data_IF_756710845924
#
_entry.id   IF_756710845924
#
_cell.length_a   1.000
_cell.length_b   1.000
_cell.length_c   1.000
_cell.angle_alpha   90.00
_cell.angle_beta   90.00
_cell.angle_gamma   90.00
#
_symmetry.space_group_name_H-M   'P 1'
#
loop_
_entity.id
_entity.type
_entity.pdbx_description
1 polymer ?
#
# COMPACT_ATOMS: atom_id res chain seq x y z
N UNK A 1 42.89 -44.31 -32.44
CA UNK A 1 42.05 -44.36 -32.78
C UNK A 1 41.31 -42.32 -33.13
N UNK A 2 40.43 -43.07 -34.02
CA UNK A 2 39.41 -42.02 -34.82
C UNK A 2 38.83 -41.21 -33.95
N UNK A 3 39.10 -39.69 -33.95
CA UNK A 3 37.93 -39.11 -33.40
C UNK A 3 36.89 -38.37 -34.37
N UNK A 4 35.90 -39.30 -34.23
CA UNK A 4 34.37 -39.06 -34.94
C UNK A 4 34.11 -37.35 -34.43
N UNK A 5 33.97 -36.23 -35.73
CA UNK A 5 33.41 -35.20 -35.31
C UNK A 5 32.05 -35.40 -35.15
N UNK A 6 31.45 -34.37 -34.79
CA UNK A 6 29.74 -34.74 -33.72
C UNK A 6 29.01 -33.86 -34.94
N UNK A 7 28.11 -34.43 -35.68
CA UNK A 7 26.82 -34.28 -36.72
C UNK A 7 26.27 -32.79 -36.42
N UNK A 8 26.08 -31.81 -37.22
CA UNK A 8 25.49 -30.77 -37.18
C UNK A 8 24.26 -30.92 -36.63
N UNK A 9 23.22 -31.89 -36.63
CA UNK A 9 22.05 -32.19 -36.20
C UNK A 9 22.33 -32.30 -34.46
N UNK A 10 23.39 -32.50 -34.13
CA UNK A 10 23.72 -32.52 -32.58
C UNK A 10 23.54 -30.89 -32.04
N UNK A 11 24.01 -30.21 -32.70
CA UNK A 11 24.10 -28.65 -32.63
C UNK A 11 23.32 -27.61 -32.18
N UNK A 12 22.50 -28.02 -33.48
CA UNK A 12 20.89 -27.37 -33.55
C UNK A 12 20.02 -28.22 -32.56
N UNK A 13 20.17 -29.24 -31.65
CA UNK A 13 19.51 -30.04 -30.96
C UNK A 13 19.79 -28.92 -29.34
N UNK A 14 21.30 -28.98 -29.41
CA UNK A 14 21.56 -27.55 -28.01
C UNK A 14 21.44 -26.38 -28.05
N UNK A 15 21.04 -25.68 -29.19
CA UNK A 15 20.59 -24.42 -29.33
C UNK A 15 19.46 -24.45 -29.08
N UNK A 16 18.38 -25.01 -29.30
CA UNK A 16 17.00 -25.10 -29.02
C UNK A 16 16.59 -25.38 -27.86
N UNK A 17 17.39 -25.59 -27.21
CA UNK A 17 16.94 -26.28 -25.31
C UNK A 17 17.55 -24.87 -24.92
N UNK A 18 18.38 -23.88 -25.05
CA UNK A 18 19.03 -23.05 -24.11
C UNK A 18 17.81 -21.72 -24.54
N UNK A 19 17.04 -21.64 -25.29
CA UNK A 19 16.58 -20.41 -25.70
C UNK A 19 14.94 -20.76 -25.35
N UNK A 20 14.44 -20.96 -24.49
CA UNK A 20 13.38 -21.43 -23.78
C UNK A 20 13.26 -20.78 -22.44
N UNK A 21 14.57 -20.50 -21.39
CA UNK A 21 14.60 -20.55 -20.18
C UNK A 21 14.38 -18.86 -20.21
N UNK A 22 14.32 -17.55 -20.93
CA UNK A 22 15.06 -16.37 -20.71
C UNK A 22 13.18 -15.84 -21.15
N UNK A 23 12.17 -16.22 -21.47
CA UNK A 23 10.95 -15.91 -21.54
C UNK A 23 10.20 -15.81 -20.01
N UNK A 24 10.50 -15.71 -18.94
CA UNK A 24 10.09 -15.55 -17.69
C UNK A 24 10.25 -14.24 -17.12
N UNK A 25 9.30 -13.81 -17.18
CA UNK A 25 8.81 -12.66 -16.19
C UNK A 25 9.49 -11.11 -16.31
N UNK A 26 9.30 -10.69 -17.22
CA UNK A 26 8.88 -9.32 -17.67
C UNK A 26 7.56 -8.53 -17.78
N UNK A 27 6.82 -8.66 -16.45
CA UNK A 27 5.69 -7.74 -16.41
C UNK A 27 6.01 -6.43 -16.29
N UNK A 28 4.92 -5.75 -16.80
CA UNK A 28 5.87 -4.54 -16.81
C UNK A 28 5.29 -4.09 -15.42
N UNK A 29 7.16 -3.58 -14.94
CA UNK A 29 7.27 -2.72 -13.65
C UNK A 29 6.41 -1.57 -13.30
N UNK A 30 5.81 -1.97 -11.91
CA UNK A 30 4.88 -1.24 -11.17
C UNK A 30 5.16 0.56 -11.37
N UNK A 31 4.47 1.17 -12.43
CA UNK A 31 4.68 2.76 -12.40
C UNK A 31 3.99 3.19 -11.02
N UNK A 32 4.66 3.61 -10.18
CA UNK A 32 4.35 4.58 -9.03
C UNK A 32 4.65 6.27 -9.04
N UNK A 33 3.87 6.90 -9.02
CA UNK A 33 3.32 8.26 -8.40
C UNK A 33 3.99 8.79 -7.79
N UNK A 34 4.82 10.28 -8.01
CA UNK A 34 5.17 10.79 -6.78
C UNK A 34 4.13 10.67 -6.27
N UNK A 35 4.40 10.71 -4.47
CA UNK A 35 4.38 10.70 -3.77
C UNK A 35 3.30 12.25 -3.26
N UNK A 36 2.08 12.32 -3.54
CA UNK A 36 1.31 13.61 -3.09
C UNK A 36 0.48 13.35 -2.29
N UNK A 37 0.67 13.83 -0.97
CA UNK A 37 -0.41 13.99 0.26
C UNK A 37 -0.76 15.07 0.50
N UNK A 38 -2.36 15.49 0.72
CA UNK A 38 -2.71 16.89 1.14
C UNK A 38 -3.20 16.76 2.46
N UNK A 39 -3.04 17.28 3.48
CA UNK A 39 -2.28 18.25 3.47
C UNK A 39 -0.63 17.18 3.39
N UNK A 40 0.35 18.31 2.94
CA UNK A 40 1.63 18.24 3.35
C UNK A 40 2.19 17.60 4.81
N UNK A 41 2.73 16.09 4.77
CA UNK A 41 3.11 16.18 5.88
C UNK A 41 4.13 16.49 6.50
N UNK A 42 4.71 16.59 7.45
CA UNK A 42 5.84 16.96 8.21
C UNK A 42 7.09 16.87 7.30
N UNK A 43 7.33 15.47 7.63
CA UNK A 43 8.21 14.68 6.61
C UNK A 43 7.89 13.60 5.67
N UNK A 44 8.55 13.65 4.83
CA UNK A 44 7.91 12.72 3.49
C UNK A 44 9.17 12.59 2.89
N UNK A 45 9.55 10.74 2.95
CA UNK A 45 10.95 10.72 1.63
C UNK A 45 10.75 9.83 1.46
N UNK A 46 10.67 9.73 -0.22
CA UNK A 46 10.17 8.56 -1.01
C UNK A 46 11.57 8.06 -1.71
N UNK A 47 11.32 6.71 -1.95
CA UNK A 47 12.13 6.28 -2.79
C UNK A 47 11.93 5.56 -4.17
N UNK A 48 12.34 5.38 -5.12
CA UNK A 48 12.47 4.96 -6.59
C UNK A 48 11.52 3.58 -6.82
N UNK A 49 11.01 2.53 -5.35
CA UNK A 49 10.65 1.37 -5.43
C UNK A 49 9.72 1.34 -4.95
N UNK A 50 8.94 0.07 -5.17
CA UNK A 50 7.04 0.11 -5.16
C UNK A 50 6.88 -0.94 -3.96
N UNK A 51 5.34 -0.68 -3.41
CA UNK A 51 5.12 -1.76 -2.92
C UNK A 51 4.25 -2.48 -3.94
N UNK A 52 3.61 -3.14 -4.09
CA UNK A 52 2.43 -3.44 -4.83
C UNK A 52 1.15 -4.43 -3.83
N UNK A 53 0.14 -3.80 -3.73
CA UNK A 53 -0.97 -4.86 -3.03
C UNK A 53 -1.08 -5.73 -3.93
N UNK A 54 -1.39 -6.65 -3.44
CA UNK A 54 -2.25 -8.21 -3.79
C UNK A 54 -2.96 -8.38 -3.30
N UNK A 55 -3.55 -9.61 -3.94
CA UNK A 55 -5.05 -10.69 -3.26
C UNK A 55 -4.24 -11.24 -1.68
N UNK A 56 -3.45 -11.90 -1.63
CA UNK A 56 -2.41 -12.20 -0.62
C UNK A 56 -1.87 -11.08 0.38
N UNK A 57 -2.01 -9.73 0.16
CA UNK A 57 -1.37 -8.78 0.95
C UNK A 57 -2.62 -9.15 2.32
N UNK A 58 -1.76 -9.34 3.72
CA UNK A 58 -3.04 -9.01 4.90
C UNK A 58 -2.58 -8.11 5.42
N UNK A 59 -3.66 -7.49 6.13
CA UNK A 59 -3.72 -6.80 7.53
C UNK A 59 -3.70 -6.87 9.09
N UNK A 60 -3.18 -6.85 9.80
CA UNK A 60 -2.63 -7.28 11.24
C UNK A 60 -2.12 -6.06 11.73
N UNK A 61 -2.57 -6.19 13.05
CA UNK A 61 -2.19 -5.53 14.76
C UNK A 61 -2.02 -6.46 16.23
N UNK A 62 -1.37 -6.91 16.82
CA UNK A 62 -1.38 -7.12 18.39
C UNK A 62 -2.49 -6.30 19.05
N UNK A 63 -2.80 -5.07 19.09
CA UNK A 63 -4.10 -4.47 19.48
C UNK A 63 -5.53 -4.58 19.52
N UNK A 64 -6.02 -5.24 20.42
CA UNK A 64 -7.49 -5.37 19.96
C UNK A 64 -8.00 -4.18 19.97
N UNK A 65 -7.95 -2.98 20.30
CA UNK A 65 -8.66 -1.88 20.28
C UNK A 65 -8.11 -0.61 18.48
N UNK A 66 -7.01 -1.72 17.68
CA UNK A 66 -6.94 -1.08 16.26
C UNK A 66 -7.75 -2.10 15.02
N UNK A 67 -8.45 -2.98 15.82
CA UNK A 67 -9.46 -3.73 15.15
C UNK A 67 -10.41 -3.06 14.00
N UNK A 68 -11.42 -2.14 14.80
CA UNK A 68 -12.10 -1.48 13.57
C UNK A 68 -11.12 -0.73 12.90
N UNK A 69 -10.00 -0.10 12.87
CA UNK A 69 -8.78 0.44 12.00
C UNK A 69 -8.52 -0.40 10.67
N UNK A 70 -8.02 -1.71 11.39
CA UNK A 70 -7.75 -2.90 10.49
C UNK A 70 -8.97 -3.25 9.47
N UNK A 71 -10.09 -3.08 10.10
CA UNK A 71 -11.41 -3.22 8.54
C UNK A 71 -11.85 -2.36 8.56
N UNK A 72 -11.72 -1.17 8.64
CA UNK A 72 -11.67 0.03 7.94
C UNK A 72 -10.69 0.61 6.86
N UNK A 73 -9.55 -0.07 7.04
CA UNK A 73 -8.30 -0.83 5.90
C UNK A 73 -8.56 -1.07 4.93
N UNK A 74 -9.10 -2.27 5.62
CA UNK A 74 -9.63 -3.96 4.84
C UNK A 74 -10.93 -3.19 3.65
N UNK A 75 -12.01 -2.54 4.21
CA UNK A 75 -13.05 -2.00 3.13
C UNK A 75 -12.49 -0.97 2.41
N UNK A 76 -11.41 -0.02 2.26
CA UNK A 76 -11.39 1.04 1.47
C UNK A 76 -10.59 0.06 0.73
N UNK A 77 -9.63 -0.60 0.66
CA UNK A 77 -8.79 -1.69 -0.06
C UNK A 77 -9.29 -2.20 -1.03
N UNK A 78 -10.29 -2.88 -0.66
CA UNK A 78 -11.36 -4.18 -0.74
C UNK A 78 -12.35 -3.93 -2.03
N UNK A 79 -12.66 -2.44 -1.81
CA UNK A 79 -13.78 -1.96 -2.39
C UNK A 79 -13.67 -1.62 -3.99
N UNK A 80 -12.37 -0.96 -4.09
CA UNK A 80 -11.90 -0.89 -5.92
C UNK A 80 -10.75 -1.71 -6.11
N UNK A 81 -10.35 -2.47 -5.57
CA UNK A 81 -9.48 -3.76 -6.03
C UNK A 81 -10.17 -4.89 -6.18
N UNK A 82 -11.50 -5.43 -5.58
CA UNK A 82 -12.22 -6.46 -5.17
C UNK A 82 -11.36 -7.80 -4.70
N UNK A 83 -10.19 -7.54 -3.51
CA UNK A 83 -9.43 -8.42 -3.00
C UNK A 83 -9.97 -8.42 -1.50
N UNK A 84 -9.70 -10.01 -1.46
CA UNK A 84 -11.13 -10.50 -0.17
C UNK A 84 -9.64 -10.22 0.87
N UNK A 85 -9.10 -9.17 1.41
CA UNK A 85 -7.76 -9.03 2.27
C UNK A 85 -8.42 -9.71 3.77
N UNK A 86 -7.42 -10.20 4.34
CA UNK A 86 -7.37 -11.07 5.71
C UNK A 86 -7.09 -9.88 6.63
N UNK A 87 -7.78 -9.44 7.58
CA UNK A 87 -7.53 -8.52 8.83
C UNK A 87 -6.82 -10.27 9.74
N UNK A 88 -5.89 -9.97 10.38
CA UNK A 88 -5.49 -11.34 11.48
C UNK A 88 -4.70 -10.49 12.64
N UNK A 89 -4.91 -10.99 13.83
CA UNK A 89 -3.96 -10.92 14.81
C UNK A 89 -2.66 -11.08 14.86
N UNK A 90 -1.70 -10.43 14.87
CA UNK A 90 0.04 -10.11 14.86
C UNK A 90 0.19 -9.28 13.74
N UNK A 91 1.68 -9.75 13.12
CA UNK A 91 1.97 -8.96 12.16
C UNK A 91 1.34 -9.16 10.77
N UNK A 92 1.02 -8.09 10.21
CA UNK A 92 0.64 -8.50 8.16
C UNK A 92 1.48 -8.18 7.81
N UNK A 93 1.50 -8.13 6.13
CA UNK A 93 2.37 -7.35 5.10
C UNK A 93 1.82 -6.04 5.67
N UNK A 94 0.27 -5.43 6.09
CA UNK A 94 0.36 -4.07 6.43
C UNK A 94 0.03 -3.95 7.89
N UNK A 95 0.62 -3.59 8.48
CA UNK A 95 0.62 -3.31 10.29
C UNK A 95 0.44 -2.45 10.63
N UNK A 96 -0.68 -2.39 11.72
CA UNK A 96 -1.20 -1.15 12.44
C UNK A 96 -0.71 -1.33 13.67
N UNK A 97 -0.17 -0.19 14.40
CA UNK A 97 0.11 -0.36 15.95
C UNK A 97 -0.14 0.89 16.28
N UNK A 98 -0.21 1.00 18.16
CA UNK A 98 0.35 1.98 18.80
C UNK A 98 1.72 2.11 19.34
N UNK A 99 2.60 3.18 19.28
CA UNK A 99 3.64 3.45 20.00
C UNK A 99 3.44 4.98 20.69
N UNK A 100 4.23 4.82 21.37
CA UNK A 100 4.92 6.25 22.24
C UNK A 100 5.50 7.38 21.18
N UNK A 101 5.14 7.83 20.32
CA UNK A 101 5.41 9.03 19.21
C UNK A 101 5.36 10.27 19.73
N UNK A 102 7.02 11.11 19.82
CA UNK A 102 6.70 12.06 20.14
C UNK A 102 5.40 13.28 19.14
N UNK A 103 5.24 14.02 19.85
CA UNK A 103 4.22 14.66 19.32
C UNK A 103 2.81 15.22 19.79
N UNK A 104 1.71 15.93 19.62
CA UNK A 104 0.26 15.99 19.81
C UNK A 104 -0.19 15.00 19.34
N UNK A 105 -1.32 14.32 19.97
CA UNK A 105 -2.17 13.26 19.53
C UNK A 105 -2.33 13.23 18.12
N UNK A 106 -2.69 12.40 17.85
CA UNK A 106 -2.62 11.67 16.33
C UNK A 106 -1.91 11.89 15.44
N UNK A 107 -0.36 12.10 16.29
CA UNK A 107 1.20 11.71 15.64
C UNK A 107 1.23 9.98 15.13
N UNK A 108 1.75 10.39 13.78
CA UNK A 108 2.11 8.98 13.42
C UNK A 108 3.59 9.13 12.53
N UNK A 109 4.16 7.29 12.34
CA UNK A 109 4.48 7.60 10.98
C UNK A 109 4.02 6.20 10.42
N UNK A 110 4.54 6.32 8.89
CA UNK A 110 4.15 5.16 7.64
C UNK A 110 5.83 4.97 7.32
N UNK A 111 5.27 3.44 6.91
CA UNK A 111 7.19 3.49 6.36
C UNK A 111 6.20 2.28 5.65
N UNK A 112 6.36 2.81 4.22
CA UNK A 112 6.01 2.14 3.27
C UNK A 112 7.43 1.36 2.40
N UNK A 113 7.38 0.26 2.76
CA UNK A 113 8.87 -0.63 1.81
C UNK A 113 8.34 -1.74 1.00
N UNK A 114 8.86 -2.30 -0.18
CA UNK A 114 8.46 -2.91 -0.86
C UNK A 114 7.92 -4.23 -0.70
N UNK A 115 7.89 -4.66 0.43
CA UNK A 115 7.20 -6.12 1.20
C UNK A 115 6.34 -6.24 2.07
N UNK A 116 6.46 -4.78 2.65
CA UNK A 116 6.09 -4.27 3.59
C UNK A 116 5.07 -3.13 4.11
N UNK A 117 4.45 -2.41 4.51
CA UNK A 117 3.63 -1.54 5.29
C UNK A 117 3.59 -1.28 7.05
N UNK A 118 4.32 -0.46 7.44
CA UNK A 118 3.61 -0.03 9.19
C UNK A 118 3.28 1.07 9.15
N UNK A 119 2.36 0.89 9.62
CA UNK A 119 1.74 2.51 10.33
C UNK A 119 1.72 2.05 11.57
N UNK A 120 2.56 3.16 12.21
CA UNK A 120 2.29 3.13 14.03
C UNK A 120 1.87 4.83 14.06
N UNK A 121 0.80 5.04 15.19
CA UNK A 121 0.12 5.91 15.69
C UNK A 121 0.50 6.24 17.25
N UNK A 122 0.20 7.27 17.78
CA UNK A 122 0.74 7.69 19.18
C UNK A 122 -0.62 7.47 19.70
N UNK A 123 -1.48 7.34 19.00
CA UNK A 123 -3.46 7.48 19.65
C UNK A 123 -3.92 6.68 18.24
N UNK A 124 -5.04 6.47 18.58
CA UNK A 124 -6.31 5.66 17.59
C UNK A 124 -6.56 6.49 16.58
N UNK A 125 -6.32 7.71 16.59
CA UNK A 125 -6.43 8.99 15.58
C UNK A 125 -5.28 9.06 15.06
N UNK A 126 -3.96 9.13 15.65
CA UNK A 126 -2.81 9.01 14.54
C UNK A 126 -2.51 7.68 13.87
N UNK A 127 -3.17 6.16 14.09
CA UNK A 127 -3.58 5.06 13.21
C UNK A 127 -4.35 5.78 12.09
N UNK A 128 -5.46 6.25 12.59
CA UNK A 128 -6.56 6.34 11.41
C UNK A 128 -5.65 7.87 10.10
N UNK A 129 -4.93 8.75 10.59
CA UNK A 129 -4.28 9.55 10.05
C UNK A 129 -3.24 8.60 9.08
N UNK A 130 -2.89 7.63 9.36
CA UNK A 130 -1.38 7.04 8.70
C UNK A 130 -2.18 6.17 7.85
N UNK A 131 -3.23 5.90 7.88
CA UNK A 131 -4.23 4.81 6.88
C UNK A 131 -4.60 5.92 6.10
N UNK A 132 -5.32 7.19 6.14
CA UNK A 132 -5.49 8.02 5.22
C UNK A 132 -4.64 8.91 4.28
N UNK A 133 -2.97 8.50 4.99
CA UNK A 133 -1.87 8.83 3.89
C UNK A 133 -1.71 7.85 3.32
N UNK A 134 -1.85 6.64 3.69
CA UNK A 134 -1.58 5.27 2.88
C UNK A 134 -2.34 5.38 1.73
N UNK A 135 -3.44 5.74 1.72
CA UNK A 135 -4.68 5.77 1.04
C UNK A 135 -4.58 6.62 0.02
N UNK A 136 -3.95 7.74 -0.02
CA UNK A 136 -3.16 8.60 -0.73
C UNK A 136 -2.31 8.19 -1.80
N UNK A 137 -1.52 7.23 -1.57
CA UNK A 137 -0.25 7.01 -1.70
C UNK A 137 -0.53 5.70 -3.03
N UNK A 138 -2.09 5.48 -2.97
CA UNK A 138 -2.74 4.61 -3.76
C UNK A 138 -3.16 5.08 -4.83
N UNK A 139 -3.09 4.94 -6.35
CA UNK A 139 -3.65 5.37 -7.77
C UNK A 139 -5.12 5.85 -6.98
N UNK A 140 -5.64 7.41 -7.69
CA UNK A 140 -6.92 7.63 -7.23
C UNK A 140 -8.33 6.66 -7.92
N UNK A 141 -8.00 5.77 -8.48
CA UNK A 141 -8.80 4.59 -8.55
C UNK A 141 -9.13 3.86 -7.54
N UNK A 142 -8.32 4.24 -6.30
CA UNK A 142 -8.43 3.56 -4.87
C UNK A 142 -9.93 4.11 -4.31
N UNK A 143 -10.58 5.47 -4.61
CA UNK A 143 -11.56 6.01 -3.80
C UNK A 143 -12.61 5.23 -4.91
N UNK A 144 -12.67 4.31 -5.24
CA UNK A 144 -13.69 3.83 -6.53
C UNK A 144 -14.40 2.45 -5.40
N UNK A 145 -16.08 3.04 -5.63
CA UNK A 145 -16.99 2.17 -4.55
C UNK A 145 -17.19 0.52 -5.69
N UNK A 146 -16.66 0.81 -6.53
CA UNK A 146 -17.10 -0.23 -7.44
C UNK A 146 -15.56 -1.01 -7.87
N UNK A 147 -15.29 -2.50 -8.26
CA UNK A 147 -14.38 -2.90 -8.57
C UNK A 147 -13.44 -2.33 -10.15
N UNK A 148 -12.43 -1.88 -9.89
CA UNK A 148 -11.79 -0.78 -10.86
C UNK A 148 -10.57 -1.61 -11.91
N UNK A 149 -10.70 -2.57 -12.77
CA UNK A 149 -10.16 -3.74 -13.79
C UNK A 149 -9.15 -2.56 -14.15
N UNK A 150 -7.47 -3.20 -14.58
CA UNK A 150 -6.82 -3.05 -15.37
C UNK A 150 -5.72 -1.66 -14.34
N UNK A 151 -5.75 -1.35 -13.06
CA UNK A 151 -5.03 -0.82 -12.47
C UNK A 151 -4.07 -1.60 -11.59
N UNK A 152 -2.67 -0.72 -11.86
CA UNK A 152 -1.66 -1.58 -10.69
C UNK A 152 -1.78 -1.12 -9.76
N UNK A 153 -2.04 -1.89 -8.67
CA UNK A 153 -2.46 -1.38 -7.16
C UNK A 153 -1.29 -1.66 -6.57
N UNK A 154 -0.13 -0.15 -7.07
CA UNK A 154 1.20 0.10 -6.68
C UNK A 154 1.28 1.71 -5.83
N UNK A 155 2.25 1.53 -4.52
CA UNK A 155 2.57 3.14 -4.03
C UNK A 155 3.71 2.69 -4.09
N UNK A 156 4.51 4.47 -4.03
CA UNK A 156 5.97 4.05 -4.40
C UNK A 156 6.62 3.69 -2.58
N UNK A 157 7.56 3.55 -2.55
CA UNK A 157 8.46 3.10 -0.90
C UNK A 157 8.33 4.60 -0.60
N UNK A 158 7.87 4.74 1.05
CA UNK A 158 8.03 6.16 1.50
C UNK A 158 8.20 6.41 3.04
N UNK A 159 8.44 7.06 3.62
CA UNK A 159 8.76 7.17 5.68
C UNK A 159 8.41 8.44 5.51
N UNK A 160 7.16 8.20 6.08
CA UNK A 160 6.17 9.67 6.31
C UNK A 160 6.04 9.58 7.84
N UNK A 161 6.40 11.32 8.89
CA UNK A 161 6.35 11.39 9.93
C UNK A 161 5.92 12.53 10.05
N UNK A 162 4.31 12.43 10.61
CA UNK A 162 3.58 13.58 10.92
C UNK A 162 2.67 13.90 11.95
N UNK A 163 2.44 15.11 12.30
CA UNK A 163 1.58 15.04 13.21
C UNK A 163 0.72 16.29 13.49
N UNK A 164 0.00 16.29 13.91
CA UNK A 164 -1.39 17.62 13.73
C UNK A 164 -0.84 19.32 14.52
N UNK A 165 -0.94 19.96 13.58
CA UNK A 165 -0.38 21.18 13.73
C UNK A 165 -0.95 21.58 14.53
N UNK A 166 -2.81 21.71 14.97
CA UNK A 166 -3.64 22.25 15.52
C UNK A 166 -4.33 21.18 16.52
N UNK A 167 -4.39 21.36 17.57
CA UNK A 167 -5.38 20.66 18.27
C UNK A 167 -6.83 20.29 18.37
N UNK A 168 -6.94 22.20 18.11
CA UNK A 168 -8.69 21.87 17.49
C UNK A 168 -8.42 22.16 16.35
N UNK A 169 -9.71 20.96 15.54
CA UNK A 169 -10.32 20.55 13.67
C UNK A 169 -11.34 20.48 14.21
N UNK A 170 -12.58 21.37 12.99
CA UNK A 170 -13.28 21.16 12.79
C UNK A 170 -14.12 21.20 11.54
N UNK A 171 -15.20 21.19 12.06
CA UNK A 171 -15.75 21.45 10.46
C UNK A 171 -17.33 22.16 11.07
N UNK A 172 -17.82 23.68 10.21
CA UNK A 172 -18.99 24.18 10.38
C UNK A 172 -19.95 23.99 9.68
N UNK A 173 -20.78 23.35 9.56
CA UNK A 173 -21.61 23.04 8.82
C UNK A 173 -23.25 23.77 9.05
N UNK A 174 -23.51 24.93 8.30
CA UNK A 174 -24.91 26.02 8.53
C UNK A 174 -26.02 24.81 7.73
N UNK A 175 -26.77 24.37 8.37
CA UNK A 175 -27.84 24.05 8.18
C UNK A 175 -29.36 24.76 8.00
N UNK A 176 -29.06 26.17 8.53
CA UNK A 176 -30.46 26.51 8.90
C UNK A 176 -30.54 27.33 7.27
N UNK A 177 -29.62 27.71 6.58
CA UNK A 177 -29.78 28.12 5.15
C UNK A 177 -29.90 27.30 4.21
N UNK A 178 -29.65 26.00 4.31
CA UNK A 178 -29.86 24.65 3.41
C UNK A 178 -29.84 23.47 4.61
N UNK A 179 -30.69 22.87 4.31
CA UNK A 179 -31.37 21.55 4.47
C UNK A 179 -30.23 20.44 3.82
N UNK A 180 -29.16 19.70 4.74
CA UNK A 180 -28.57 17.95 3.65
C UNK A 180 -29.28 17.32 4.82
N UNK A 181 -29.70 16.08 3.99
CA UNK A 181 -29.92 14.68 4.27
C UNK A 181 -28.74 14.59 5.05
N UNK A 182 -28.74 13.10 6.05
CA UNK A 182 -27.81 12.40 6.56
C UNK A 182 -27.47 11.51 5.03
N UNK A 183 -27.92 11.01 4.12
CA UNK A 183 -27.29 10.55 3.30
C UNK A 183 -26.40 11.11 2.57
#
# INVERSE_FOLDING_TARGET
>A
IPMTKPSYKQWIAACTLTSTLLLGACGPAPVTRDASIVPLPNQIQQSGNAFVLTPNTTIGTTDPELQPAAQYLKEILSAATGYDLQVKEGKGTITLAKANIEGKEGAYTLSAKSDRIDITGNSYGGVIAGIESLRQLFPPQIESKQIVDSVAWAIPTAEIQDAPRFEWRGIMLDVSRHFYTKE
#
